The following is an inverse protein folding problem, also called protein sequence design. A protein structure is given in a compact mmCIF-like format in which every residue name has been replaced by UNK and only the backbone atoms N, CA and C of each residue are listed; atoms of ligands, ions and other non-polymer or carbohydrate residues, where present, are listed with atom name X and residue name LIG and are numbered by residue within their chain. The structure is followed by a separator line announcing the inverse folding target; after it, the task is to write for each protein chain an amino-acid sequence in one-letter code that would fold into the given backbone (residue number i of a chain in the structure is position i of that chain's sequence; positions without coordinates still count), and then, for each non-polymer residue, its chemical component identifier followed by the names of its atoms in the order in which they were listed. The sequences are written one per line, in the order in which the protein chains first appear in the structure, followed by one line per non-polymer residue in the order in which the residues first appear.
data_IF_840473423594
#
_entry.id   IF_840473423594
#
_cell.length_a   1.000
_cell.length_b   1.000
_cell.length_c   1.000
_cell.angle_alpha   90.00
_cell.angle_beta   90.00
_cell.angle_gamma   90.00
#
_symmetry.space_group_name_H-M   'P 1'
#
loop_
_entity.id
_entity.type
_entity.pdbx_description
1 polymer ?
#
# COMPACT_ATOMS: atom_id res chain seq x y z
N UNK A 1 -7.11 -0.92 18.62
CA UNK A 1 -7.78 0.06 18.93
C UNK A 1 -9.18 -0.75 19.67
N UNK A 2 -9.71 -1.35 19.80
CA UNK A 2 -10.52 -2.39 20.45
C UNK A 2 -9.99 -2.79 21.60
N UNK A 3 -8.99 -3.52 21.81
CA UNK A 3 -8.29 -3.83 23.06
C UNK A 3 -7.82 -2.98 24.07
N UNK A 4 -6.79 -1.74 23.51
CA UNK A 4 -6.30 -1.31 24.29
C UNK A 4 -6.03 0.46 24.15
N UNK A 5 -7.33 0.87 23.07
CA UNK A 5 -7.54 2.27 23.25
C UNK A 5 -9.23 2.70 23.60
N UNK A 6 -8.47 3.04 24.79
CA UNK A 6 -10.38 3.20 25.55
C UNK A 6 -10.63 4.89 25.68
N UNK A 7 -10.01 5.51 24.85
CA UNK A 7 -10.51 7.05 24.25
C UNK A 7 -10.90 7.15 22.83
N UNK A 8 -11.89 7.80 22.63
CA UNK A 8 -12.26 8.22 21.62
C UNK A 8 -13.14 9.66 21.72
N UNK A 9 -11.70 10.80 21.33
CA UNK A 9 -11.92 12.09 21.33
C UNK A 9 -13.39 12.64 20.63
N UNK A 10 -13.84 13.46 21.29
CA UNK A 10 -15.10 13.60 20.88
C UNK A 10 -15.89 14.57 19.51
N UNK A 11 -14.14 15.34 19.56
CA UNK A 11 -14.34 15.93 18.26
C UNK A 11 -13.41 15.42 17.07
N UNK A 12 -13.32 14.03 17.27
CA UNK A 12 -12.71 13.26 16.33
C UNK A 12 -14.06 12.46 15.76
N UNK A 13 -13.23 12.32 14.09
CA UNK A 13 -14.11 11.32 13.31
C UNK A 13 -13.78 10.00 13.36
N UNK A 14 -14.54 8.99 13.43
CA UNK A 14 -14.01 7.47 13.57
C UNK A 14 -14.21 7.05 12.57
N UNK A 15 -13.47 6.95 11.59
CA UNK A 15 -13.28 6.05 10.67
C UNK A 15 -13.15 4.18 10.34
N UNK A 16 -13.37 3.60 10.10
CA UNK A 16 -13.25 1.79 9.56
C UNK A 16 -13.10 1.27 8.00
N UNK A 17 -11.89 1.18 8.12
CA UNK A 17 -11.58 1.34 6.39
C UNK A 17 -11.79 -0.47 6.44
N UNK A 18 -12.48 -0.89 5.24
CA UNK A 18 -12.36 -2.62 4.97
C UNK A 18 -12.47 -2.58 3.33
N UNK A 19 -11.87 -2.98 2.66
CA UNK A 19 -11.59 -2.96 1.23
C UNK A 19 -13.05 -4.01 1.17
N UNK A 20 -12.53 -5.44 1.42
CA UNK A 20 -13.59 -6.60 1.31
C UNK A 20 -15.24 -6.21 2.74
N UNK A 21 -15.04 -5.29 3.41
CA UNK A 21 -15.88 -5.67 4.44
C UNK A 21 -16.61 -6.42 5.47
N UNK A 22 -15.57 -7.70 5.59
CA UNK A 22 -16.27 -8.47 5.99
C UNK A 22 -14.84 -8.81 6.88
N UNK A 23 -13.63 -8.04 7.44
CA UNK A 23 -12.68 -8.50 8.06
C UNK A 23 -13.59 -8.51 9.64
N UNK A 24 -13.02 -9.22 10.43
CA UNK A 24 -13.87 -9.61 11.80
C UNK A 24 -13.23 -8.33 12.95
N UNK A 25 -12.14 -7.99 12.72
CA UNK A 25 -11.46 -6.74 13.82
C UNK A 25 -11.94 -5.69 12.97
N UNK A 26 -12.17 -5.32 11.93
CA UNK A 26 -12.90 -4.00 11.60
C UNK A 26 -14.24 -4.25 11.78
N UNK A 27 -15.15 -4.90 12.05
CA UNK A 27 -16.23 -5.16 12.46
C UNK A 27 -16.42 -4.74 13.42
N UNK A 28 -15.82 -5.54 14.61
CA UNK A 28 -15.56 -5.49 15.89
C UNK A 28 -14.99 -4.05 16.33
N UNK A 29 -14.58 -3.41 15.65
CA UNK A 29 -14.06 -1.71 15.54
C UNK A 29 -15.12 -1.24 15.52
N UNK A 30 -16.00 -1.39 14.41
CA UNK A 30 -17.27 -0.40 13.98
C UNK A 30 -18.06 -0.73 15.25
N UNK A 31 -18.42 -2.08 15.78
CA UNK A 31 -19.21 -1.91 17.30
C UNK A 31 -18.55 -1.41 18.17
N UNK A 32 -17.16 -1.09 18.40
CA UNK A 32 -16.65 -0.75 19.51
C UNK A 32 -17.17 0.60 19.95
N UNK A 33 -17.03 1.41 18.81
CA UNK A 33 -17.28 2.70 17.58
C UNK A 33 -18.85 3.23 18.76
N UNK A 34 -19.72 2.54 18.08
CA UNK A 34 -21.11 2.41 18.47
C UNK A 34 -21.47 1.89 19.77
N UNK A 35 -20.97 1.09 20.53
CA UNK A 35 -21.20 0.99 21.97
C UNK A 35 -20.74 2.19 22.54
N UNK A 36 -19.59 2.62 22.29
CA UNK A 36 -19.07 4.29 23.27
C UNK A 36 -20.42 5.56 22.34
N UNK A 37 -21.18 4.92 22.29
CA UNK A 37 -22.19 6.15 21.90
C UNK A 37 -21.58 7.00 20.85
N UNK A 38 -20.59 6.86 19.81
CA UNK A 38 -20.34 7.41 18.64
C UNK A 38 -20.44 6.84 17.50
N UNK A 39 -20.92 7.37 16.24
CA UNK A 39 -21.05 7.63 14.88
C UNK A 39 -20.02 6.41 14.18
N UNK A 40 -20.32 5.38 14.19
CA UNK A 40 -19.36 4.43 13.26
C UNK A 40 -19.45 4.62 12.12
N UNK A 41 -18.64 4.94 11.05
CA UNK A 41 -18.21 4.95 9.63
C UNK A 41 -17.49 4.16 8.96
N UNK A 42 -18.39 3.52 8.11
CA UNK A 42 -17.58 2.46 7.29
C UNK A 42 -17.26 2.62 6.19
N UNK A 43 -15.88 2.53 5.55
CA UNK A 43 -15.44 2.54 3.98
C UNK A 43 -15.26 1.22 3.64
N UNK A 44 -15.74 1.24 2.72
CA UNK A 44 -15.36 -0.72 2.00
C UNK A 44 -15.22 -0.26 0.20
N UNK A 45 -15.14 -1.22 -0.98
CA UNK A 45 -15.72 -1.22 -2.16
C UNK A 45 -16.77 -2.41 -2.11
N UNK A 46 -17.51 -2.86 -1.14
CA UNK A 46 -18.36 -3.85 -1.26
C UNK A 46 -19.79 -3.23 -0.37
N UNK A 47 -20.35 -2.56 -0.98
CA UNK A 47 -21.56 -2.12 0.00
C UNK A 47 -22.72 -2.85 0.44
N UNK A 48 -21.88 -4.47 -0.10
CA UNK A 48 -23.28 -5.47 0.01
C UNK A 48 -22.67 -6.17 1.64
N UNK A 49 -21.29 -5.74 1.51
CA UNK A 49 -20.48 -6.77 3.16
C UNK A 49 -21.30 -6.35 4.33
N UNK A 50 -20.99 -6.83 5.19
CA UNK A 50 -21.14 -7.06 6.47
C UNK A 50 -20.82 -5.49 7.33
N UNK A 51 -20.38 -4.77 6.62
CA UNK A 51 -20.31 -3.64 7.44
C UNK A 51 -21.60 -2.91 6.88
N UNK A 52 -22.37 -2.91 6.19
CA UNK A 52 -23.46 -2.83 5.76
C UNK A 52 -24.13 -2.70 7.24
N UNK A 53 -24.20 -3.65 7.93
CA UNK A 53 -25.05 -4.06 9.65
C UNK A 53 -24.18 -3.27 10.60
N UNK A 54 -22.75 -3.14 10.33
CA UNK A 54 -22.42 -2.65 11.86
C UNK A 54 -21.60 -0.81 11.46
N UNK A 55 -21.74 -0.48 10.48
CA UNK A 55 -21.63 0.73 10.22
C UNK A 55 -23.10 1.43 10.59
N UNK A 56 -23.06 2.72 11.20
CA UNK A 56 -24.10 4.01 10.98
C UNK A 56 -24.07 4.46 9.73
N UNK A 57 -22.90 5.15 9.09
CA UNK A 57 -22.86 5.66 7.48
C UNK A 57 -21.89 4.99 7.11
N UNK A 58 -22.57 4.02 6.16
CA UNK A 58 -21.92 3.18 5.45
C UNK A 58 -21.10 3.62 3.40
N UNK A 59 -20.12 4.04 3.08
CA UNK A 59 -19.47 4.51 2.48
C UNK A 59 -18.63 3.64 1.44
N UNK A 60 -18.96 3.62 0.17
CA UNK A 60 -18.43 3.09 -1.08
C UNK A 60 -17.42 4.09 -1.91
N UNK A 61 -16.29 3.73 -1.54
CA UNK A 61 -15.24 4.55 -2.43
C UNK A 61 -14.47 3.74 -4.01
N UNK A 62 -15.62 3.47 -4.36
CA UNK A 62 -15.44 3.21 -6.01
C UNK A 62 -14.44 2.28 -6.61
N UNK A 63 -13.72 1.48 -6.06
CA UNK A 63 -13.01 0.68 -6.37
C UNK A 63 -13.51 -0.60 -7.16
N UNK A 64 -14.98 -0.96 -6.87
CA UNK A 64 -15.01 -2.22 -7.21
C UNK A 64 -14.32 -3.34 -6.75
N UNK A 65 -14.46 -4.82 -8.14
CA UNK A 65 -13.77 -5.54 -7.62
C UNK A 65 -12.87 -5.83 -7.89
N UNK A 66 -11.64 -6.55 -7.40
CA UNK A 66 -10.30 -6.85 -7.75
C UNK A 66 -10.69 -7.85 -9.09
N UNK A 67 -9.43 -7.69 -9.82
CA UNK A 67 -9.21 -8.70 -10.72
C UNK A 67 -7.84 -9.63 -10.95
N UNK A 68 -7.81 -9.69 -9.54
CA UNK A 68 -6.29 -10.43 -8.58
C UNK A 68 -6.73 -10.85 -7.23
N UNK A 69 -6.60 -11.91 -7.04
CA UNK A 69 -7.06 -12.67 -5.84
C UNK A 69 -6.42 -11.91 -4.62
N UNK A 70 -5.35 -10.63 -4.63
CA UNK A 70 -5.09 -9.42 -3.61
C UNK A 70 -5.65 -8.39 -4.17
N UNK A 71 -5.48 -7.63 -2.57
CA UNK A 71 -5.86 -6.21 -2.29
C UNK A 71 -4.85 -5.26 -3.64
N UNK A 72 -4.99 -4.99 -4.68
CA UNK A 72 -4.04 -4.30 -5.68
C UNK A 72 -4.74 -2.59 -6.30
N UNK A 73 -5.61 -3.13 -6.67
CA UNK A 73 -6.13 -2.00 -7.77
C UNK A 73 -6.96 -0.85 -6.80
N UNK A 74 -7.26 -1.67 -5.22
CA UNK A 74 -8.04 -1.00 -4.04
C UNK A 74 -6.93 -0.01 -3.43
N UNK A 75 -5.86 -0.42 -3.50
CA UNK A 75 -4.89 0.42 -3.02
C UNK A 75 -4.82 1.94 -3.16
N UNK A 76 -4.02 1.75 -4.42
CA UNK A 76 -4.38 3.09 -4.97
C UNK A 76 -5.97 4.24 -5.35
N UNK A 77 -6.58 3.62 -5.62
CA UNK A 77 -8.48 3.86 -5.16
C UNK A 77 -8.48 4.35 -4.40
N UNK A 78 -8.32 3.95 -3.04
CA UNK A 78 -8.24 4.04 -1.70
C UNK A 78 -7.82 5.62 -1.48
N UNK A 79 -6.03 5.84 -1.88
CA UNK A 79 -5.64 6.73 -1.58
C UNK A 79 -6.50 7.80 -2.31
N UNK A 80 -6.72 8.01 -3.30
CA UNK A 80 -7.26 8.76 -4.26
C UNK A 80 -8.57 9.33 -3.50
N UNK A 81 -9.16 8.28 -3.31
CA UNK A 81 -10.48 8.78 -2.59
C UNK A 81 -10.80 9.38 -1.24
N UNK A 82 -9.18 9.01 -0.39
CA UNK A 82 -9.04 9.84 0.44
C UNK A 82 -8.40 11.15 0.79
N UNK A 83 -6.99 11.59 -0.52
CA UNK A 83 -7.60 12.63 -1.12
C UNK A 83 -8.12 13.88 -1.51
N UNK A 84 -9.39 13.52 -2.46
CA UNK A 84 -10.24 13.69 -2.90
C UNK A 84 -11.44 13.94 -1.42
N UNK A 85 -11.75 13.02 -0.27
CA UNK A 85 -12.22 13.42 0.82
C UNK A 85 -12.11 14.16 1.42
N UNK A 86 -10.26 14.66 1.23
CA UNK A 86 -9.76 15.24 2.33
C UNK A 86 -10.00 16.66 2.08
N UNK A 87 -9.81 17.40 0.64
CA UNK A 87 -10.19 18.46 -0.57
C UNK A 87 -11.36 18.74 -0.23
N UNK A 88 -12.88 17.77 -0.20
CA UNK A 88 -13.90 18.27 -0.13
C UNK A 88 -14.21 18.68 1.34
N UNK A 89 -13.57 17.96 2.19
CA UNK A 89 -13.72 18.59 3.91
C UNK A 89 -13.39 19.72 4.05
N UNK A 90 -12.25 19.95 3.44
CA UNK A 90 -11.07 21.31 3.49
C UNK A 90 -12.09 22.38 2.79
N UNK A 91 -12.59 21.72 1.64
CA UNK A 91 -13.65 23.16 0.81
C UNK A 91 -15.07 22.89 2.06
N UNK A 92 -15.91 22.58 2.28
CA UNK A 92 -16.42 22.18 3.17
C UNK A 92 -16.56 23.14 4.47
N UNK A 93 -15.13 23.22 5.45
CA UNK A 93 -14.65 23.74 5.97
C UNK A 93 -14.18 25.38 5.76
N UNK A 94 -14.27 25.74 4.50
CA UNK A 94 -14.03 27.13 4.08
C UNK A 94 -12.68 27.17 3.95
N UNK A 95 -11.56 26.13 4.38
CA UNK A 95 -10.01 26.29 4.42
C UNK A 95 -9.97 26.32 3.02
N UNK A 96 -10.84 25.99 2.16
CA UNK A 96 -9.79 25.85 0.56
C UNK A 96 -11.28 26.32 -0.77
N UNK A 97 -10.67 27.57 -1.18
CA UNK A 97 -11.95 28.21 -1.97
C UNK A 97 -12.24 27.23 -3.40
N UNK A 98 -13.53 27.45 -3.96
CA UNK A 98 -14.05 26.72 -5.00
C UNK A 98 -12.69 26.62 -6.14
N UNK A 99 -11.90 27.64 -6.33
CA UNK A 99 -10.78 27.56 -7.52
C UNK A 99 -9.72 27.00 -7.25
N UNK A 100 -9.40 26.80 -5.76
CA UNK A 100 -8.67 26.31 -5.09
C UNK A 100 -8.56 24.66 -5.17
N UNK A 101 -9.97 24.37 -4.73
CA UNK A 101 -10.70 22.89 -5.01
C UNK A 101 -10.17 22.13 -6.33
N UNK A 102 -10.86 23.25 -7.59
CA UNK A 102 -10.60 23.13 -8.86
C UNK A 102 -8.97 22.58 -9.35
N UNK A 103 -8.57 23.59 -8.74
CA UNK A 103 -6.85 23.35 -9.14
C UNK A 103 -6.00 22.09 -8.42
N UNK A 104 -6.63 21.32 -7.36
CA UNK A 104 -6.07 20.39 -6.91
C UNK A 104 -6.37 19.40 -7.40
N UNK A 105 -8.04 19.10 -7.62
CA UNK A 105 -8.47 18.17 -8.91
C UNK A 105 -7.74 17.64 -10.03
N UNK A 106 -7.38 19.04 -10.46
CA UNK A 106 -6.85 18.86 -11.76
C UNK A 106 -5.19 18.64 -11.36
N UNK A 107 -4.70 18.79 -10.36
CA UNK A 107 -2.95 18.33 -9.86
C UNK A 107 -3.41 16.53 -9.64
N UNK A 108 -4.67 15.73 -9.30
CA UNK A 108 -5.01 14.60 -8.96
C UNK A 108 -4.96 13.90 -10.24
N UNK A 109 -5.87 14.80 -11.25
CA UNK A 109 -5.98 14.03 -12.57
C UNK A 109 -4.35 14.13 -13.76
N UNK A 110 -3.71 15.37 -13.17
CA UNK A 110 -2.34 14.95 -13.67
C UNK A 110 -1.57 14.15 -13.06
N UNK A 111 -1.66 13.47 -12.02
CA UNK A 111 -1.11 12.26 -11.23
C UNK A 111 -1.66 11.28 -11.47
N UNK A 112 -2.85 10.97 -12.03
CA UNK A 112 -3.25 10.11 -12.70
C UNK A 112 -2.92 9.57 -14.18
N UNK A 113 -2.87 10.16 -14.84
CA UNK A 113 -2.06 10.18 -16.25
C UNK A 113 -0.93 9.90 -15.86
N UNK A 114 0.46 10.58 -14.90
CA UNK A 114 2.10 9.85 -14.69
C UNK A 114 1.78 8.58 -13.74
N UNK A 115 0.54 8.18 -13.08
CA UNK A 115 0.37 7.10 -12.80
C UNK A 115 0.38 5.87 -13.61
N UNK A 116 -0.22 6.18 -15.18
CA UNK A 116 -0.59 5.47 -16.04
C UNK A 116 0.95 5.37 -16.81
N UNK A 117 1.71 6.21 -16.81
CA UNK A 117 2.63 6.02 -17.44
C UNK A 117 4.19 5.89 -16.77
N UNK A 118 3.76 5.39 -15.55
CA UNK A 118 4.96 4.58 -14.69
C UNK A 118 4.57 3.43 -15.02
N UNK A 119 3.66 2.24 -15.27
CA UNK A 119 3.55 1.23 -15.67
C UNK A 119 4.61 0.43 -16.72
N UNK A 120 4.50 1.14 -17.40
CA UNK A 120 5.73 0.97 -19.06
C UNK A 120 7.13 0.68 -18.63
N UNK A 121 7.02 2.03 -17.46
CA UNK A 121 8.27 2.12 -16.94
C UNK A 121 8.56 0.80 -15.99
N UNK A 122 7.80 0.42 -14.47
CA UNK A 122 7.99 -0.68 -14.29
C UNK A 122 7.95 -1.68 -15.24
N UNK A 123 7.25 -2.26 -15.96
CA UNK A 123 7.39 -3.34 -16.67
C UNK A 123 9.39 -3.02 -17.34
N UNK A 124 9.60 -2.26 -17.76
CA UNK A 124 11.01 -2.01 -18.39
C UNK A 124 12.38 -2.36 -17.52
N UNK A 125 11.79 -1.74 -16.03
CA UNK A 125 12.67 -2.45 -14.89
C UNK A 125 12.73 -3.89 -14.64
N UNK A 126 11.98 -4.24 -14.67
CA UNK A 126 11.10 -5.66 -14.23
C UNK A 126 11.59 -6.74 -15.36
N UNK A 127 11.40 -6.67 -16.61
CA UNK A 127 12.08 -6.76 -17.93
C UNK A 127 13.77 -6.89 -17.90
N UNK A 128 14.69 -5.90 -17.37
CA UNK A 128 15.59 -5.25 -17.64
C UNK A 128 16.80 -6.27 -16.52
N UNK A 129 15.74 -6.43 -14.86
CA UNK A 129 16.71 -7.22 -14.08
C UNK A 129 15.55 -8.06 -13.58
N UNK A 130 15.07 -9.33 -14.88
CA UNK A 130 13.99 -10.16 -14.22
C UNK A 130 15.02 -11.23 -13.86
N UNK A 131 16.33 -11.49 -14.13
CA UNK A 131 16.79 -12.81 -13.48
C UNK A 131 17.16 -12.05 -12.03
N UNK A 132 17.97 -10.65 -11.18
CA UNK A 132 17.93 -10.38 -10.14
C UNK A 132 16.53 -10.21 -9.03
N UNK A 133 15.60 -10.22 -10.16
CA UNK A 133 14.29 -10.00 -9.29
C UNK A 133 13.30 -11.39 -9.33
N UNK A 134 13.54 -12.05 -10.02
CA UNK A 134 13.12 -13.46 -9.72
C UNK A 134 13.73 -14.67 -8.95
N UNK A 135 14.95 -13.98 -8.94
CA UNK A 135 16.16 -14.57 -7.69
C UNK A 135 15.63 -13.92 -6.09
N UNK A 136 14.73 -12.91 -5.96
CA UNK A 136 14.17 -12.85 -4.46
C UNK A 136 14.12 -14.10 -3.56
N UNK A 137 14.78 -13.94 -2.19
CA UNK A 137 14.69 -14.92 -1.43
C UNK A 137 14.34 -14.27 -0.03
N UNK A 138 14.52 -12.78 0.57
CA UNK A 138 14.20 -11.54 1.26
C UNK A 138 14.21 -10.77 0.73
N UNK A 139 13.59 -9.87 0.98
CA UNK A 139 13.57 -8.11 0.51
C UNK A 139 13.10 -7.56 2.11
N UNK A 140 14.04 -6.34 1.50
CA UNK A 140 14.10 -5.25 2.59
C UNK A 140 13.74 -3.86 1.71
N UNK A 141 12.93 -3.35 2.07
CA UNK A 141 12.07 -2.03 1.35
C UNK A 141 12.30 -0.83 2.73
N UNK A 142 13.32 0.12 2.51
CA UNK A 142 13.12 0.99 3.33
C UNK A 142 12.96 2.59 2.87
N UNK A 143 11.81 3.18 3.07
CA UNK A 143 11.14 4.40 2.58
C UNK A 143 10.73 5.60 3.71
N UNK A 144 11.41 6.59 2.89
CA UNK A 144 11.19 7.91 4.22
C UNK A 144 10.17 8.16 3.80
N UNK A 145 9.33 8.88 4.82
CA UNK A 145 7.92 10.33 4.85
C UNK A 145 6.77 9.32 3.56
N UNK A 146 6.47 10.03 3.11
CA UNK A 146 5.20 9.22 2.14
C UNK A 146 5.44 7.78 1.48
N UNK A 147 7.10 7.54 1.20
CA UNK A 147 7.47 6.75 0.56
C UNK A 147 7.50 5.68 1.82
N UNK A 148 7.27 5.71 2.32
CA UNK A 148 7.77 4.39 3.72
C UNK A 148 6.00 3.72 3.87
N UNK A 149 4.79 4.63 3.15
CA UNK A 149 3.97 3.83 3.17
C UNK A 149 3.48 2.53 2.40
N UNK A 150 4.65 3.21 1.12
CA UNK A 150 4.43 2.81 -0.23
C UNK A 150 5.47 1.21 -0.54
N UNK A 151 6.85 1.57 0.86
CA UNK A 151 7.14 0.47 1.26
C UNK A 151 6.24 -0.51 2.16
N UNK A 152 5.78 -0.11 2.92
CA UNK A 152 4.68 -0.93 3.77
C UNK A 152 4.18 -1.97 2.63
N UNK A 153 3.74 -1.19 1.88
CA UNK A 153 2.52 -2.00 0.88
C UNK A 153 3.02 -3.04 -0.09
N UNK A 154 4.32 -2.31 -0.69
CA UNK A 154 5.11 -3.35 -1.68
C UNK A 154 5.43 -4.45 -0.95
N UNK A 155 6.00 -4.03 0.53
CA UNK A 155 6.82 -5.32 1.29
C UNK A 155 5.21 -6.68 1.47
N UNK A 156 4.17 -6.06 2.18
CA UNK A 156 3.28 -6.61 2.27
C UNK A 156 2.75 -8.13 0.68
N UNK A 157 2.59 -6.86 -0.30
CA UNK A 157 2.58 -7.33 -1.67
C UNK A 157 3.46 -8.84 -2.31
N UNK A 158 4.69 -8.86 -1.93
CA UNK A 158 5.61 -9.62 -1.80
C UNK A 158 6.00 -10.98 -1.00
N UNK A 159 4.94 -10.97 -0.01
CA UNK A 159 4.78 -11.65 1.10
C UNK A 159 3.59 -12.07 0.10
N UNK A 160 2.77 -11.76 0.20
CA UNK A 160 1.45 -12.38 -0.38
C UNK A 160 1.21 -13.04 -1.08
N UNK A 161 2.31 -12.74 -2.33
CA UNK A 161 1.88 -13.24 -3.99
C UNK A 161 3.31 -14.02 -4.03
N UNK A 162 4.35 -13.76 -3.99
CA UNK A 162 6.08 -14.24 -3.94
C UNK A 162 5.99 -15.55 -2.75
N UNK A 163 5.10 -15.33 -1.56
CA UNK A 163 5.34 -16.18 -0.88
C UNK A 163 6.92 -16.07 0.01
N UNK A 164 7.44 -15.10 -0.01
CA UNK A 164 8.98 -14.82 0.53
C UNK A 164 8.44 -13.60 1.38
N UNK A 165 9.92 -13.44 2.81
CA UNK A 165 10.14 -13.25 3.61
C UNK A 165 10.20 -11.53 3.34
N UNK A 166 9.63 -10.84 3.37
CA UNK A 166 9.57 -9.38 2.87
C UNK A 166 9.48 -8.52 4.30
N UNK A 167 10.22 -6.96 4.24
CA UNK A 167 9.83 -6.25 5.80
C UNK A 167 10.07 -4.97 5.04
N UNK A 168 9.17 -4.15 5.90
CA UNK A 168 9.52 -2.68 5.55
C UNK A 168 9.98 -1.81 6.45
N UNK A 169 11.27 -0.86 6.36
CA UNK A 169 11.80 -0.08 7.22
C UNK A 169 11.50 1.44 7.04
N UNK A 170 11.18 1.98 8.04
CA UNK A 170 11.49 3.81 7.91
C UNK A 170 13.35 3.86 7.43
N UNK A 171 13.77 4.26 6.62
CA UNK A 171 14.89 4.98 5.94
C UNK A 171 15.82 4.62 6.81
N UNK A 172 15.64 5.44 8.48
CA UNK A 172 16.44 5.39 9.42
C UNK A 172 16.48 4.13 10.18
N UNK A 173 15.59 3.62 10.63
CA UNK A 173 15.51 2.87 11.46
C UNK A 173 16.12 1.63 10.42
N UNK A 174 16.21 1.56 9.33
CA UNK A 174 16.97 0.63 8.95
C UNK A 174 18.25 -0.05 9.54
N UNK A 175 19.14 1.44 10.10
CA UNK A 175 20.48 1.37 10.05
C UNK A 175 20.25 1.04 11.69
N UNK A 176 19.57 0.41 12.30
CA UNK A 176 18.89 0.18 13.90
C UNK A 176 19.05 -1.45 14.10
N UNK A 177 19.68 -2.28 13.14
CA UNK A 177 19.71 -3.46 13.54
C UNK A 177 19.48 -4.41 11.91
N UNK A 178 18.45 -4.13 11.20
CA UNK A 178 18.49 -4.69 10.15
C UNK A 178 19.31 -4.71 8.88
N UNK A 179 20.61 -3.50 9.09
CA UNK A 179 21.20 -3.57 8.01
C UNK A 179 22.33 -4.65 8.51
N UNK A 180 22.29 -5.61 10.16
CA UNK A 180 23.39 -6.28 10.54
C UNK A 180 23.08 -7.61 10.37
N UNK A 181 21.80 -7.88 9.37
CA UNK A 181 21.69 -9.53 9.16
C UNK A 181 21.68 -9.48 7.80
N UNK A 182 22.29 -8.10 6.77
CA UNK A 182 22.17 -8.31 5.27
C UNK A 182 23.29 -9.84 5.23
N UNK A 183 22.63 -10.13 3.72
CA UNK A 183 23.75 -10.74 3.06
C UNK A 183 23.50 -10.70 1.67
N UNK A 184 24.65 -11.10 0.32
CA UNK A 184 24.23 -11.55 -0.69
C UNK A 184 23.06 -11.75 -1.49
N UNK A 185 21.98 -12.92 -0.55
CA UNK A 185 20.92 -13.37 -1.05
C UNK A 185 19.59 -12.06 -1.09
N UNK A 186 19.78 -11.15 -0.17
CA UNK A 186 18.85 -9.78 -0.04
C UNK A 186 18.60 -9.24 -1.33
N UNK A 187 17.46 -8.89 -1.78
CA UNK A 187 16.86 -7.84 -2.29
C UNK A 187 16.43 -6.42 -1.91
N UNK A 188 17.21 -5.30 -1.83
CA UNK A 188 16.96 -4.20 -1.56
C UNK A 188 16.30 -3.06 -2.14
N UNK A 189 15.18 -2.73 -1.54
CA UNK A 189 14.70 -1.35 -2.42
C UNK A 189 14.97 0.03 -1.22
N UNK A 190 15.09 0.69 -1.59
CA UNK A 190 15.43 2.31 -1.16
C UNK A 190 14.57 3.26 -1.80
N UNK A 191 13.33 4.00 -1.06
CA UNK A 191 11.98 4.55 -1.79
C UNK A 191 12.35 5.85 -1.07
N UNK A 192 13.00 7.08 -1.76
CA UNK A 192 13.01 8.56 -1.12
C UNK A 192 12.76 9.70 -2.20
N UNK A 193 11.77 10.44 -2.59
CA UNK A 193 11.22 11.14 -3.55
C UNK A 193 11.36 12.32 -3.11
N UNK A 194 11.52 12.24 -1.96
CA UNK A 194 11.54 13.97 -0.77
C UNK A 194 12.87 14.93 -1.46
N UNK A 195 13.41 15.68 -1.33
CA UNK A 195 14.98 16.56 -1.92
C UNK A 195 15.60 16.12 -0.90
N UNK A 196 14.61 16.15 0.31
CA UNK A 196 15.41 15.85 1.46
C UNK A 196 15.89 14.18 2.16
N UNK A 197 15.55 13.75 1.55
CA UNK A 197 15.91 12.21 2.00
C UNK A 197 16.31 11.82 0.75
N UNK A 198 16.33 11.99 -0.59
CA UNK A 198 16.79 11.82 -1.99
C UNK A 198 18.56 11.31 -1.18
N UNK A 199 19.04 12.30 -0.81
CA UNK A 199 20.46 12.03 -0.42
C UNK A 199 20.86 11.10 0.41
N UNK A 200 20.59 10.89 1.17
CA UNK A 200 20.45 9.83 2.38
C UNK A 200 19.95 8.03 1.48
N UNK A 201 18.68 8.13 0.71
CA UNK A 201 18.48 7.19 -0.07
C UNK A 201 19.47 6.55 -0.56
N UNK A 202 19.82 7.63 -1.89
CA UNK A 202 21.09 7.70 -2.45
C UNK A 202 22.69 7.28 -1.54
N UNK A 203 22.87 7.30 -0.63
CA UNK A 203 24.35 6.95 -0.15
C UNK A 203 23.63 5.50 1.15
N UNK A 204 22.65 5.03 1.39
CA UNK A 204 22.81 3.89 1.80
C UNK A 204 22.26 2.83 0.93
N UNK A 205 21.03 3.31 -0.63
CA UNK A 205 21.60 2.15 -1.43
C UNK A 205 22.97 2.22 -2.21
N UNK A 206 24.29 2.84 -2.63
CA UNK A 206 25.62 3.02 -2.43
C UNK A 206 26.05 2.03 -1.02
N UNK A 207 26.03 2.03 -0.08
CA UNK A 207 26.43 1.38 0.77
C UNK A 207 26.21 -0.04 0.87
N UNK A 208 24.68 -0.40 0.65
CA UNK A 208 23.76 -1.97 0.31
C UNK A 208 24.59 -1.97 -0.57
N UNK A 209 24.90 -1.74 -1.50
CA UNK A 209 25.51 -2.59 -2.62
C UNK A 209 26.88 -2.78 -2.93
N UNK A 210 27.70 -2.49 -1.77
CA UNK A 210 28.39 -3.34 -1.38
C UNK A 210 28.30 -4.94 -1.10
N UNK A 211 27.07 -5.01 -0.74
CA UNK A 211 26.43 -6.30 0.40
C UNK A 211 25.65 -7.34 -0.81
N UNK A 212 25.04 -6.38 -1.67
CA UNK A 212 24.20 -7.27 -2.93
C UNK A 212 24.22 -6.18 -3.81
N UNK A 213 24.36 -7.47 -5.32
CA UNK A 213 24.06 -6.72 -6.24
C UNK A 213 22.66 -6.63 -6.58
N UNK A 214 21.81 -6.96 -5.94
CA UNK A 214 19.75 -6.69 -5.94
C UNK A 214 19.51 -5.67 -5.01
N UNK A 215 20.11 -4.15 -5.39
CA UNK A 215 19.77 -3.16 -5.08
C UNK A 215 19.35 -2.06 -5.81
N UNK A 216 18.14 -1.69 -5.33
CA UNK A 216 17.51 -0.64 -6.42
C UNK A 216 17.42 0.67 -5.42
N UNK A 217 17.26 1.76 -6.04
CA UNK A 217 17.05 3.05 -5.58
C UNK A 217 15.64 3.78 -6.60
N UNK A 218 14.48 4.15 -5.71
CA UNK A 218 13.38 4.83 -6.24
C UNK A 218 13.33 5.88 -5.95
N UNK A 219 14.01 7.24 -7.20
CA UNK A 219 13.61 8.19 -6.32
C UNK A 219 12.96 9.01 -8.00
N UNK A 220 11.93 10.18 -7.47
CA UNK A 220 11.91 10.87 -8.64
C UNK A 220 12.69 12.12 -9.86
N UNK A 221 13.87 11.79 -9.48
CA UNK A 221 15.37 11.92 -10.06
C UNK A 221 16.42 11.03 -10.50
N UNK A 222 16.70 10.77 -11.76
CA UNK A 222 17.89 9.40 -11.22
C UNK A 222 18.16 8.60 -10.79
N UNK A 223 17.05 7.77 -10.06
CA UNK A 223 17.28 6.49 -9.88
C UNK A 223 16.94 5.38 -10.54
N UNK A 224 16.69 3.85 -10.19
CA UNK A 224 16.75 2.89 -11.14
C UNK A 224 15.07 2.78 -11.88
N UNK A 225 14.58 3.23 -11.45
CA UNK A 225 12.83 3.25 -11.59
C UNK A 225 12.73 4.71 -12.32
N UNK A 226 12.66 4.96 -13.61
CA UNK A 226 12.07 5.78 -14.27
C UNK A 226 11.51 6.50 -14.28
N UNK A 227 10.84 7.27 -13.23
CA UNK A 227 8.97 7.67 -12.76
C UNK A 227 8.61 9.22 -13.31
N UNK A 228 7.64 9.31 -14.40
CA UNK A 228 7.05 10.68 -14.38
C UNK A 228 7.23 11.69 -13.35
N UNK A 229 7.37 13.24 -14.27
CA UNK A 229 7.14 14.20 -12.89
C UNK A 229 5.84 13.83 -11.68
N UNK A 230 5.78 14.44 -11.17
CA UNK A 230 4.14 14.20 -10.20
C UNK A 230 4.42 15.97 -9.87
N UNK A 231 2.82 16.30 -10.32
CA UNK A 231 2.27 17.74 -9.65
C UNK A 231 2.34 18.09 -8.49
N UNK A 232 2.45 16.70 -7.76
CA UNK A 232 2.73 17.31 -5.53
C UNK A 232 3.55 15.83 -5.48
N UNK A 233 4.57 16.68 -4.58
CA UNK A 233 5.87 15.57 -4.24
C UNK A 233 5.09 14.71 -3.10
N UNK A 234 4.23 14.66 -2.25
CA UNK A 234 3.21 13.89 -1.43
C UNK A 234 2.49 12.32 -2.71
N UNK A 235 2.22 13.24 -3.36
CA UNK A 235 1.93 11.74 -4.69
C UNK A 235 2.82 11.16 -5.13
N UNK A 236 4.25 11.76 -5.20
CA UNK A 236 5.24 10.84 -6.17
C UNK A 236 5.80 9.80 -5.62
N UNK A 237 5.54 9.53 -4.44
CA UNK A 237 6.28 7.66 -3.84
C UNK A 237 4.67 6.84 -4.78
N UNK A 238 3.61 7.20 -4.43
CA UNK A 238 2.82 6.25 -5.48
C UNK A 238 3.01 6.08 -6.67
N UNK A 239 3.64 6.83 -7.36
CA UNK A 239 4.46 5.87 -9.02
C UNK A 239 5.26 4.94 -8.88
N UNK A 240 5.80 4.77 -7.63
CA UNK A 240 6.86 3.47 -7.18
C UNK A 240 5.61 2.15 -7.48
N UNK A 241 4.17 2.64 -6.89
CA UNK A 241 3.38 1.04 -6.57
C UNK A 241 4.13 0.10 -7.95
N UNK A 242 3.13 0.79 -8.80
CA UNK A 242 2.76 0.13 -10.63
C UNK A 242 4.09 -0.84 -10.64
N UNK A 243 5.29 -0.33 -9.80
CA UNK A 243 6.46 -1.27 -10.58
C UNK A 243 6.29 -2.80 -9.59
N UNK A 244 6.00 -2.41 -8.13
CA UNK A 244 6.52 -3.38 -7.07
C UNK A 244 4.82 -4.93 -7.44
N UNK A 245 3.34 -3.72 -8.04
CA UNK A 245 2.21 -4.93 -7.93
C UNK A 245 2.20 -5.58 -9.53
N UNK A 246 2.86 -4.84 -10.31
CA UNK A 246 3.24 -5.60 -12.07
C UNK A 246 4.21 -6.55 -11.17
N UNK A 247 5.96 -6.40 -10.60
CA UNK A 247 6.40 -7.46 -10.09
C UNK A 247 6.13 -8.59 -9.57
N UNK A 248 5.23 -8.28 -8.50
CA UNK A 248 4.17 -9.05 -7.66
C UNK A 248 3.43 -10.51 -8.65
N UNK A 249 2.82 -9.64 -9.39
CA UNK A 249 1.90 -10.21 -10.13
C UNK A 249 2.17 -11.33 -11.51
N UNK A 250 3.70 -10.75 -11.92
CA UNK A 250 4.17 -11.36 -13.16
C UNK A 250 5.27 -12.50 -12.53
N UNK A 251 5.88 -12.04 -11.42
CA UNK A 251 6.61 -12.99 -10.78
C UNK A 251 5.84 -14.76 -10.21
N UNK A 252 4.57 -14.10 -9.61
CA UNK A 252 4.17 -15.46 -8.78
C UNK A 252 2.98 -16.08 -10.13
N UNK A 253 3.47 -15.27 -11.17
CA UNK A 253 2.78 -16.19 -12.60
C UNK A 253 3.82 -16.86 -13.13
N UNK A 254 4.84 -16.14 -13.36
CA UNK A 254 5.92 -16.81 -13.84
C UNK A 254 6.60 -18.22 -13.12
N UNK A 255 6.52 -18.05 -11.86
CA UNK A 255 6.90 -18.61 -10.43
C UNK A 255 5.94 -19.90 -10.54
N UNK A 256 4.72 -19.66 -10.72
CA UNK A 256 3.69 -20.60 -10.76
C UNK A 256 3.41 -20.99 -8.75
N UNK A 257 3.23 -19.30 -7.78
CA UNK A 257 3.21 -19.05 -7.29
C UNK A 257 2.02 -19.15 -6.32
N UNK A 258 0.81 -18.82 -7.44
CA UNK A 258 -0.63 -18.68 -6.41
C UNK A 258 -1.30 -19.95 -5.49
N UNK A 259 -0.38 -21.03 -5.55
CA UNK A 259 -0.86 -21.94 -4.13
C UNK A 259 -0.24 -21.91 -3.33
N UNK A 260 -1.14 -21.74 -2.05
CA UNK A 260 -0.71 -21.52 -0.79
C UNK A 260 -0.16 -22.96 -0.40
N UNK A 261 0.98 -23.35 0.13
CA UNK A 261 1.48 -24.50 1.32
C UNK A 261 -0.12 -25.29 1.83
N UNK A 262 -0.07 -26.12 2.20
CA UNK A 262 -1.92 -26.95 2.63
C UNK A 262 -1.67 -26.83 3.94
N UNK A 263 -0.45 -26.38 4.94
CA UNK A 263 -0.47 -26.09 6.22
C UNK A 263 -1.06 -24.91 6.41
N UNK A 264 -0.59 -23.96 5.74
CA UNK A 264 -1.30 -22.30 5.56
C UNK A 264 -2.50 -22.50 5.25
N UNK A 265 -3.32 -23.38 4.25
CA UNK A 265 -4.70 -22.93 4.43
C UNK A 265 -4.88 -24.47 5.97
N UNK A 266 -4.80 -24.85 6.46
CA UNK A 266 -5.34 -25.03 7.76
C UNK A 266 -4.95 -24.16 8.99
N UNK A 267 -4.24 -23.51 8.79
CA UNK A 267 -3.82 -22.55 9.93
C UNK A 267 -5.03 -21.50 9.29
N UNK A 268 -5.11 -21.02 7.79
CA UNK A 268 -6.35 -19.88 7.97
C UNK A 268 -7.57 -20.79 8.38
N UNK A 269 -7.79 -21.67 8.38
CA UNK A 269 -9.13 -22.20 8.76
C UNK A 269 -9.05 -22.66 9.90
N UNK A 270 -8.28 -22.68 10.98
CA UNK A 270 -8.21 -22.69 12.36
C UNK A 270 -8.75 -21.33 12.74
N UNK A 271 -7.87 -19.78 12.34
CA UNK A 271 -7.86 -18.59 12.31
C UNK A 271 -8.53 -17.68 11.38
N UNK A 272 -9.75 -17.94 10.89
CA UNK A 272 -10.27 -17.13 10.11
C UNK A 272 -10.54 -15.66 10.66
N UNK A 273 -10.02 -14.47 9.81
CA UNK A 273 -9.93 -13.23 9.74
C UNK A 273 -11.21 -12.73 9.29
N UNK A 274 -11.93 -13.34 8.38
CA UNK A 274 -13.25 -12.75 8.10
C UNK A 274 -14.42 -13.46 8.78
N UNK A 275 -15.61 -12.80 8.35
CA UNK A 275 -17.19 -13.54 9.07
C UNK A 275 -17.87 -14.40 7.74
N UNK A 276 -18.38 -15.11 8.45
CA UNK A 276 -19.10 -16.15 8.25
C UNK A 276 -19.55 -16.01 6.91
N UNK A 277 -20.00 -14.82 6.21
CA UNK A 277 -20.44 -14.48 5.58
C UNK A 277 -19.81 -14.19 4.11
N UNK A 278 -18.64 -14.30 4.32
CA UNK A 278 -17.35 -13.90 3.31
C UNK A 278 -17.48 -15.16 2.32
N UNK A 279 -17.58 -14.79 1.51
CA UNK A 279 -17.18 -16.09 0.27
C UNK A 279 -15.88 -15.64 -0.67
N UNK A 280 -15.00 -16.33 -0.22
CA UNK A 280 -13.73 -15.90 -1.35
C UNK A 280 -13.81 -16.25 -2.56
N UNK A 281 -13.62 -15.38 -3.53
CA UNK A 281 -13.86 -15.06 -4.98
C UNK A 281 -12.56 -15.45 -4.93
N UNK A 282 -12.27 -16.69 -5.23
CA UNK A 282 -10.99 -17.50 -6.24
C UNK A 282 -11.16 -17.10 -7.24
N UNK A 283 -10.51 -15.72 -7.22
CA UNK A 283 -9.47 -15.48 -8.69
C UNK A 283 -8.50 -16.22 -9.23
N UNK A 284 -8.36 -16.77 -10.05
CA UNK A 284 -7.82 -17.98 -10.67
C UNK A 284 -6.43 -17.52 -11.57
#
# INVERSE_FOLDING_TARGET
FCAYESCLPADELAVVISQSGYSTNALHALDTIRAKGRTAIGITSDPGSDFRTHADLLIDYGCGQESVGYVTMGVTALCLFLCLFALRSAHLAGRLSEDGLAAERQKLAQWADAYEQAIPAGEALLRSRYRQLSAMQTVCIAGAGAAWGVAREAALKLMETLQIPACAYELEEFLHGPELHLTPNHTLFFLASDPHDRARGAQLSRAASLVTEKTFFFTDDGGDLPVPSSPDALLTPLLFLPFFQLTAYRLTEDLHRWHKHPLVADFESAVSGKSANYVSKEVL
#
